data_IF_847933582638
#
_entry.id   IF_847933582638
#
_cell.length_a   1.000
_cell.length_b   1.000
_cell.length_c   1.000
_cell.angle_alpha   90.00
_cell.angle_beta   90.00
_cell.angle_gamma   90.00
#
_symmetry.space_group_name_H-M   'P 1'
#
loop_
_entity.id
_entity.type
_entity.pdbx_description
1 polymer ?
#
# COMPACT_ATOMS: atom_id res chain seq x y z
N UNK A 1 1.11 -21.73 3.32
CA UNK A 1 0.77 -22.45 2.03
C UNK A 1 0.70 -23.64 2.15
N UNK A 2 -0.17 -24.34 1.43
CA UNK A 2 -0.47 -26.06 1.82
C UNK A 2 0.64 -26.69 1.28
N UNK A 3 0.33 -27.74 1.03
CA UNK A 3 1.38 -29.02 -0.05
C UNK A 3 0.70 -28.87 -1.79
N UNK A 4 1.44 -28.79 -2.63
CA UNK A 4 0.65 -29.02 -3.52
C UNK A 4 -0.25 -27.57 -3.83
N UNK A 5 -0.03 -26.05 -3.96
CA UNK A 5 -0.36 -25.00 -4.01
C UNK A 5 -0.65 -24.40 -5.33
N UNK A 6 -2.22 -24.14 -5.77
CA UNK A 6 -1.61 -23.37 -7.10
C UNK A 6 -2.03 -21.90 -6.99
N UNK A 7 -0.78 -21.47 -7.92
CA UNK A 7 -0.56 -20.03 -7.80
C UNK A 7 -0.70 -19.15 -9.29
N UNK A 8 -1.74 -18.74 -9.15
CA UNK A 8 -1.70 -17.38 -9.84
C UNK A 8 -1.10 -15.81 -9.82
N UNK A 9 0.02 -16.15 -11.17
CA UNK A 9 1.11 -14.91 -11.17
C UNK A 9 0.17 -13.61 -12.14
N UNK A 10 -0.18 -13.33 -11.07
CA UNK A 10 -0.58 -11.49 -11.37
C UNK A 10 0.67 -10.31 -11.11
N UNK A 11 1.57 -10.75 -10.18
CA UNK A 11 2.72 -10.28 -9.88
C UNK A 11 3.70 -10.56 -10.95
N UNK A 12 4.79 -9.28 -11.61
CA UNK A 12 6.06 -9.94 -12.30
C UNK A 12 6.88 -10.34 -11.55
N UNK A 13 7.16 -11.70 -11.77
CA UNK A 13 8.01 -12.48 -11.40
C UNK A 13 9.77 -12.34 -10.96
N UNK A 14 10.23 -11.08 -11.87
CA UNK A 14 11.13 -10.34 -11.62
C UNK A 14 11.40 -9.41 -10.42
N UNK A 15 10.44 -8.84 -9.90
CA UNK A 15 9.85 -7.96 -8.76
C UNK A 15 10.08 -8.59 -7.68
N UNK A 16 10.89 -8.10 -7.07
CA UNK A 16 11.97 -8.84 -5.48
C UNK A 16 11.60 -9.99 -5.94
N UNK A 17 12.15 -11.08 -7.10
CA UNK A 17 11.94 -11.91 -7.75
C UNK A 17 10.77 -12.44 -7.04
N UNK A 18 9.75 -11.90 -7.51
CA UNK A 18 8.52 -12.38 -7.44
C UNK A 18 7.86 -12.75 -5.81
N UNK A 19 8.56 -11.47 -4.98
CA UNK A 19 8.36 -12.10 -3.61
C UNK A 19 8.60 -13.65 -2.79
N UNK A 20 9.57 -13.81 -3.66
CA UNK A 20 10.25 -15.45 -3.27
C UNK A 20 9.35 -16.34 -3.27
N UNK A 21 8.18 -16.40 -4.26
CA UNK A 21 7.14 -17.78 -4.47
C UNK A 21 7.44 -18.34 -5.57
N UNK A 22 8.82 -17.99 -6.76
CA UNK A 22 9.10 -19.03 -7.58
C UNK A 22 9.92 -20.35 -7.08
N UNK A 23 10.47 -20.07 -5.63
CA UNK A 23 11.57 -20.86 -4.65
C UNK A 23 10.25 -21.31 -3.82
N UNK A 24 9.17 -20.53 -3.23
CA UNK A 24 7.98 -21.24 -2.56
C UNK A 24 7.56 -22.37 -3.01
N UNK A 25 6.92 -22.06 -4.04
CA UNK A 25 5.83 -23.24 -4.85
C UNK A 25 6.72 -23.90 -5.11
N UNK A 26 7.81 -23.91 -5.98
CA UNK A 26 8.80 -25.00 -6.28
C UNK A 26 9.00 -26.11 -5.03
N UNK A 27 9.29 -25.47 -3.84
CA UNK A 27 9.88 -26.15 -2.82
C UNK A 27 8.24 -26.86 -1.99
N UNK A 28 6.90 -26.68 -2.52
CA UNK A 28 5.52 -26.96 -2.22
C UNK A 28 5.30 -28.23 -3.26
N UNK A 29 6.23 -28.43 -4.43
CA UNK A 29 5.60 -29.26 -5.61
C UNK A 29 4.45 -28.26 -6.30
N UNK A 30 4.06 -27.24 -6.12
CA UNK A 30 3.12 -26.54 -6.66
C UNK A 30 2.73 -26.01 -7.92
N UNK A 31 1.88 -25.45 -8.67
CA UNK A 31 1.14 -25.25 -9.70
C UNK A 31 1.41 -23.62 -10.12
N UNK A 32 2.20 -23.53 -11.15
CA UNK A 32 2.23 -22.36 -11.41
C UNK A 32 1.21 -21.58 -12.99
N UNK A 33 0.19 -20.89 -12.37
CA UNK A 33 -0.68 -20.38 -13.70
C UNK A 33 -0.51 -18.91 -14.13
N UNK A 34 0.27 -19.08 -15.41
CA UNK A 34 0.68 -17.88 -15.49
C UNK A 34 -0.45 -16.64 -16.68
N UNK A 35 -0.28 -15.60 -16.29
CA UNK A 35 -1.58 -14.32 -17.15
C UNK A 35 0.01 -14.13 -18.33
N UNK A 36 -0.85 -13.49 -19.28
CA UNK A 36 0.11 -13.09 -20.85
C UNK A 36 -0.49 -11.74 -20.22
N UNK A 37 -1.50 -11.34 -19.80
CA UNK A 37 -2.51 -9.69 -18.92
C UNK A 37 -2.81 -9.53 -18.04
N UNK A 38 -2.63 -9.07 -17.01
CA UNK A 38 -3.36 -8.87 -15.40
C UNK A 38 -4.79 -7.84 -15.84
N UNK A 39 -5.68 -9.27 -16.05
CA UNK A 39 -7.39 -8.33 -15.97
C UNK A 39 -8.17 -9.40 -15.49
N UNK A 40 -9.41 -8.45 -15.05
CA UNK A 40 -10.00 -9.43 -13.79
C UNK A 40 -10.73 -10.64 -14.13
N UNK A 41 -11.64 -10.70 -15.31
CA UNK A 41 -11.77 -11.58 -16.32
C UNK A 41 -10.97 -12.55 -16.09
N UNK A 42 -9.99 -12.66 -16.70
CA UNK A 42 -8.86 -13.36 -16.76
C UNK A 42 -8.81 -14.06 -15.63
N UNK A 43 -8.23 -13.14 -14.32
CA UNK A 43 -8.33 -13.54 -13.31
C UNK A 43 -9.14 -14.76 -12.70
N UNK A 44 -10.55 -14.33 -12.78
CA UNK A 44 -11.46 -14.94 -12.24
C UNK A 44 -11.72 -16.46 -13.48
N UNK A 45 -11.74 -16.06 -14.59
CA UNK A 45 -11.46 -17.39 -15.24
C UNK A 45 -10.40 -18.90 -14.80
N UNK A 46 -9.22 -17.97 -14.30
CA UNK A 46 -7.84 -18.84 -14.46
C UNK A 46 -8.65 -19.37 -12.59
N UNK A 47 -8.57 -18.82 -12.13
CA UNK A 47 -9.05 -18.94 -10.38
C UNK A 47 -10.19 -20.20 -10.63
N UNK A 48 -11.25 -20.47 -11.53
CA UNK A 48 -12.60 -21.06 -11.37
C UNK A 48 -12.14 -22.30 -12.22
N UNK A 49 -11.23 -22.06 -13.63
CA UNK A 49 -10.70 -23.19 -14.19
C UNK A 49 -9.23 -23.94 -14.04
N UNK A 50 -8.11 -23.35 -12.66
CA UNK A 50 -7.43 -23.92 -12.52
C UNK A 50 -7.47 -24.49 -10.84
N UNK A 51 -8.76 -23.70 -10.25
CA UNK A 51 -8.50 -24.24 -8.69
C UNK A 51 -7.82 -23.35 -7.94
N UNK A 52 -7.05 -21.91 -8.59
CA UNK A 52 -6.25 -21.52 -7.81
C UNK A 52 -6.24 -21.19 -6.41
N UNK A 53 -5.69 -21.17 -5.77
CA UNK A 53 -5.45 -21.12 -3.93
C UNK A 53 -5.07 -19.72 -3.60
N UNK A 54 -4.19 -19.52 -4.23
CA UNK A 54 -3.36 -18.46 -3.70
C UNK A 54 -2.47 -17.56 -4.97
N UNK A 55 -2.45 -15.99 -4.45
CA UNK A 55 -1.80 -15.28 -5.48
C UNK A 55 -1.40 -14.04 -4.98
N UNK A 56 -0.62 -13.45 -5.29
CA UNK A 56 -0.16 -11.53 -4.99
C UNK A 56 -0.40 -10.62 -6.14
N UNK A 57 -1.13 -9.03 -5.48
CA UNK A 57 -1.47 -8.28 -6.33
C UNK A 57 -0.93 -6.86 -5.37
N UNK A 58 -0.74 -5.91 -6.09
CA UNK A 58 -1.04 -4.85 -5.59
C UNK A 58 -2.66 -4.35 -5.58
N UNK A 59 -2.89 -2.98 -4.79
CA UNK A 59 -4.38 -3.36 -4.63
C UNK A 59 -5.17 -2.84 -5.87
N UNK A 60 -4.19 -2.42 -6.97
CA UNK A 60 -4.84 -2.13 -8.68
C UNK A 60 -5.48 -3.75 -8.93
N UNK A 61 -4.58 -4.64 -8.99
CA UNK A 61 -5.45 -5.64 -9.05
C UNK A 61 -6.27 -6.13 -8.18
N UNK A 62 -6.58 -6.00 -7.30
CA UNK A 62 -7.25 -6.16 -6.23
C UNK A 62 -9.11 -5.25 -6.70
N UNK A 63 -8.71 -3.94 -7.16
CA UNK A 63 -9.68 -3.37 -8.01
C UNK A 63 -10.46 -3.74 -8.91
N UNK A 64 -9.09 -4.08 -9.99
CA UNK A 64 -10.02 -5.17 -11.24
C UNK A 64 -10.67 -6.37 -10.72
N UNK A 65 -10.34 -7.22 -9.88
CA UNK A 65 -11.49 -8.35 -9.27
C UNK A 65 -12.54 -7.05 -8.88
N UNK A 66 -12.68 -6.82 -8.18
CA UNK A 66 -13.92 -5.96 -7.43
C UNK A 66 -14.61 -5.53 -8.68
N UNK A 67 -14.46 -4.60 -9.83
CA UNK A 67 -14.80 -4.20 -10.58
C UNK A 67 -15.81 -5.39 -11.82
N UNK A 68 -14.89 -6.67 -11.77
CA UNK A 68 -15.77 -7.63 -12.82
C UNK A 68 -16.30 -8.24 -11.82
N UNK A 69 -16.68 -8.14 -10.50
CA UNK A 69 -17.37 -8.93 -10.01
C UNK A 69 -18.46 -8.39 -9.34
N UNK A 70 -18.78 -7.11 -9.22
CA UNK A 70 -19.72 -5.72 -9.55
C UNK A 70 -20.47 -5.88 -10.71
N UNK A 71 -20.12 -5.83 -12.07
CA UNK A 71 -20.50 -5.65 -13.13
C UNK A 71 -20.90 -7.42 -13.83
N UNK A 72 -20.37 -8.42 -13.19
CA UNK A 72 -21.19 -9.97 -13.34
C UNK A 72 -21.50 -10.50 -12.35
N UNK A 73 -21.83 -9.79 -11.50
CA UNK A 73 -22.19 -10.34 -9.83
C UNK A 73 -21.81 -11.58 -9.86
N UNK A 74 -20.01 -12.01 -10.22
CA UNK A 74 -19.13 -13.05 -9.90
C UNK A 74 -19.21 -13.12 -7.92
N UNK A 75 -18.47 -13.75 -7.61
CA UNK A 75 -17.97 -14.54 -6.44
C UNK A 75 -17.41 -16.26 -6.57
N UNK A 76 -16.35 -16.04 -5.40
CA UNK A 76 -15.86 -17.57 -5.48
C UNK A 76 -16.30 -18.49 -4.57
N UNK A 77 -16.65 -19.73 -5.40
CA UNK A 77 -17.07 -20.40 -4.52
C UNK A 77 -16.16 -21.50 -3.57
N UNK A 78 -14.88 -20.91 -3.49
CA UNK A 78 -14.26 -21.21 -2.54
C UNK A 78 -13.29 -20.66 -1.44
N UNK A 79 -11.76 -20.44 -1.15
CA UNK A 79 -11.42 -19.59 -0.93
C UNK A 79 -9.75 -19.07 -1.39
N UNK A 80 -9.63 -18.05 -2.23
CA UNK A 80 -8.52 -17.57 -2.51
C UNK A 80 -7.59 -16.77 -1.62
N UNK A 81 -6.24 -16.89 -1.15
CA UNK A 81 -5.25 -16.67 -0.47
C UNK A 81 -4.43 -15.18 -1.54
N UNK A 82 -4.46 -14.00 -0.96
CA UNK A 82 -4.09 -12.98 -1.51
C UNK A 82 -3.15 -12.44 -0.76
N UNK A 83 -2.00 -12.02 -0.75
CA UNK A 83 -0.82 -10.90 -0.63
C UNK A 83 -0.87 -10.05 -1.30
N UNK A 84 -1.01 -8.86 -0.08
CA UNK A 84 -1.27 -7.28 -1.24
C UNK A 84 0.06 -6.71 -0.74
N UNK A 85 0.82 -5.93 -1.34
CA UNK A 85 1.78 -4.59 -0.86
C UNK A 85 1.79 -3.58 -1.95
N UNK A 86 2.65 -2.39 -1.87
CA UNK A 86 3.08 -1.43 -2.69
C UNK A 86 2.24 -0.17 -2.11
N UNK A 87 1.29 -0.31 -1.91
CA UNK A 87 1.01 0.84 -1.29
C UNK A 87 -0.43 0.03 -0.23
N UNK A 88 -0.75 0.65 1.01
CA UNK A 88 -1.57 0.61 1.73
C UNK A 88 -3.30 0.09 1.09
N UNK A 89 -3.54 -1.15 1.44
CA UNK A 89 -5.16 -1.35 0.89
C UNK A 89 -5.89 -0.92 1.34
N UNK A 90 -7.06 0.32 0.71
CA UNK A 90 -8.17 0.87 1.66
C UNK A 90 -9.07 -0.32 2.46
N UNK A 91 -9.66 0.06 4.13
CA UNK A 91 -9.94 -0.71 4.65
C UNK A 91 -11.43 -1.45 3.65
N UNK A 92 -12.43 -0.36 2.85
CA UNK A 92 -13.08 -0.64 1.79
C UNK A 92 -12.99 -2.18 0.97
N UNK A 93 -12.02 -1.70 0.04
CA UNK A 93 -11.37 -2.80 -0.71
C UNK A 93 -11.08 -3.98 -0.05
N UNK A 94 -10.72 -4.15 1.51
CA UNK A 94 -10.37 -5.35 1.91
C UNK A 94 -11.55 -6.44 2.55
N UNK A 95 -12.91 -5.07 2.79
CA UNK A 95 -13.99 -6.13 3.17
C UNK A 95 -14.89 -6.54 2.07
N UNK A 96 -14.72 -5.78 0.83
CA UNK A 96 -15.53 -6.35 -0.48
C UNK A 96 -14.45 -7.72 -0.67
N UNK A 97 -13.38 -7.89 -1.14
CA UNK A 97 -12.66 -9.03 -1.38
C UNK A 97 -13.31 -9.72 -0.28
N UNK A 98 -13.32 -9.84 1.25
CA UNK A 98 -13.74 -10.92 2.16
C UNK A 98 -14.76 -11.62 1.39
N UNK A 99 -15.90 -10.25 1.17
CA UNK A 99 -17.57 -11.12 0.78
C UNK A 99 -16.88 -11.86 -0.21
N UNK A 100 -16.06 -11.15 -1.04
CA UNK A 100 -16.00 -12.14 -2.46
C UNK A 100 -15.33 -13.13 -2.34
N UNK A 101 -15.17 -14.10 -1.52
CA UNK A 101 -14.48 -15.03 -1.16
C UNK A 101 -12.47 -15.19 -1.41
N UNK A 102 -12.25 -13.84 -0.95
CA UNK A 102 -10.37 -13.66 -0.98
C UNK A 102 -10.21 -13.58 0.36
N UNK A 103 -9.23 -14.15 1.14
CA UNK A 103 -8.50 -13.81 2.00
C UNK A 103 -7.18 -12.88 1.90
N UNK A 104 -7.52 -11.30 2.01
CA UNK A 104 -6.50 -10.53 1.84
C UNK A 104 -5.32 -10.68 2.99
N UNK A 105 -4.26 -10.54 2.82
CA UNK A 105 -3.36 -10.35 3.99
C UNK A 105 -2.16 -9.26 3.30
N UNK A 106 -2.15 -8.54 4.14
CA UNK A 106 -1.12 -7.18 3.71
C UNK A 106 -0.06 -7.40 4.36
N UNK A 107 0.94 -6.89 3.34
CA UNK A 107 2.07 -7.17 3.97
C UNK A 107 3.11 -5.84 2.90
N UNK A 108 4.19 -5.71 3.80
CA UNK A 108 5.26 -5.08 3.33
C UNK A 108 6.61 -5.02 3.12
N UNK A 109 7.55 -4.24 2.27
CA UNK A 109 8.83 -4.39 1.81
C UNK A 109 9.34 -3.77 0.59
N UNK A 110 10.30 -3.85 0.74
CA UNK A 110 11.00 -3.36 -0.63
C UNK A 110 12.18 -3.91 -1.14
N UNK A 111 12.85 -3.47 -2.36
CA UNK A 111 13.81 -4.17 -2.87
C UNK A 111 14.87 -4.40 -1.85
N UNK A 112 15.26 -3.31 -1.11
CA UNK A 112 16.44 -3.59 -0.46
C UNK A 112 16.03 -4.33 0.89
N UNK A 113 14.96 -4.99 0.93
CA UNK A 113 14.85 -6.38 2.30
C UNK A 113 14.36 -7.53 1.48
N UNK A 114 14.47 -7.63 0.18
CA UNK A 114 14.46 -8.75 -0.65
C UNK A 114 12.66 -9.40 -0.73
N UNK A 115 12.05 -8.03 -1.23
CA UNK A 115 10.47 -7.97 -0.92
C UNK A 115 9.82 -7.77 0.50
N UNK A 116 8.65 -8.74 0.86
CA UNK A 116 7.70 -8.44 2.00
C UNK A 116 8.80 -9.00 3.38
N UNK A 117 8.68 -7.47 4.17
CA UNK A 117 9.72 -8.55 5.40
C UNK A 117 8.58 -7.73 6.59
N UNK A 118 7.39 -7.26 6.45
CA UNK A 118 6.16 -7.14 7.54
C UNK A 118 4.84 -7.69 7.11
N UNK A 119 4.21 -8.51 7.81
CA UNK A 119 3.23 -8.92 7.09
C UNK A 119 1.74 -8.72 8.67
N UNK A 120 0.81 -8.31 7.12
CA UNK A 120 -0.30 -7.62 8.59
C UNK A 120 -1.06 -9.36 9.12
N UNK A 121 -0.63 -10.07 10.05
CA UNK A 121 -1.07 -11.45 11.08
C UNK A 121 -2.42 -10.87 10.89
N UNK A 122 -3.26 -11.89 11.18
CA UNK A 122 -4.71 -12.00 12.04
C UNK A 122 -4.24 -12.13 13.35
N UNK A 123 -5.02 -11.61 14.27
CA UNK A 123 -4.94 -11.57 15.41
C UNK A 123 -6.28 -12.24 16.00
N UNK A 124 -6.33 -13.20 16.69
CA UNK A 124 -7.73 -13.60 17.31
C UNK A 124 -8.96 -12.83 18.19
N UNK A 125 -7.92 -11.85 19.24
CA UNK A 125 -9.03 -10.68 19.55
C UNK A 125 -9.48 -9.79 18.32
N UNK A 126 -9.29 -9.82 17.19
CA UNK A 126 -10.15 -8.99 16.37
C UNK A 126 -11.05 -9.70 15.80
N UNK A 127 -11.11 -11.10 16.06
CA UNK A 127 -12.51 -11.91 15.45
C UNK A 127 -14.19 -11.34 16.03
N UNK A 128 -13.68 -10.54 17.14
CA UNK A 128 -15.08 -9.73 18.22
C UNK A 128 -15.34 -8.35 17.80
N UNK A 129 -14.64 -8.04 17.21
CA UNK A 129 -14.69 -6.38 16.47
C UNK A 129 -15.52 -6.63 15.28
N UNK A 130 -16.28 -5.33 15.14
CA UNK A 130 -17.09 -5.17 13.48
C UNK A 130 -16.42 -5.51 12.72
N UNK A 131 -16.93 -5.38 11.58
CA UNK A 131 -16.04 -6.09 10.27
C UNK A 131 -15.73 -4.31 9.89
N UNK A 132 -16.09 -3.61 10.21
CA UNK A 132 -15.43 -1.89 10.20
C UNK A 132 -13.77 -1.99 10.84
N UNK A 133 -13.94 -2.14 12.02
CA UNK A 133 -12.88 -2.12 13.05
C UNK A 133 -11.19 -3.20 12.60
N UNK A 134 -12.09 -4.54 11.85
CA UNK A 134 -11.25 -5.87 11.01
C UNK A 134 -10.80 -5.03 9.95
N UNK A 135 -11.05 -4.50 9.20
CA UNK A 135 -10.52 -3.84 8.34
C UNK A 135 -9.74 -3.28 8.57
N UNK A 136 -9.56 -2.67 9.46
CA UNK A 136 -8.90 -0.95 9.82
C UNK A 136 -8.03 -1.90 10.18
N UNK A 137 -8.10 -2.92 11.62
CA UNK A 137 -6.73 -3.46 11.64
C UNK A 137 -6.09 -3.91 10.32
N UNK A 138 -6.39 -4.47 9.47
CA UNK A 138 -6.34 -5.25 8.58
C UNK A 138 -5.38 -4.60 7.47
N UNK A 139 -5.28 -3.08 7.39
CA UNK A 139 -4.92 -2.18 6.61
C UNK A 139 -3.62 -1.77 7.17
N UNK A 140 -3.73 -2.01 8.08
CA UNK A 140 -1.66 -1.93 9.08
C UNK A 140 -0.88 -2.97 8.42
N UNK A 141 0.36 -2.28 8.81
CA UNK A 141 1.47 -3.30 7.95
C UNK A 141 1.83 -4.59 8.84
N UNK A 142 1.54 -4.34 9.82
CA UNK A 142 1.40 -5.39 10.63
C UNK A 142 2.93 -5.76 11.34
N UNK A 143 3.35 -7.15 11.70
CA UNK A 143 4.43 -7.44 12.14
C UNK A 143 5.74 -7.47 11.27
N UNK A 144 7.16 -7.76 12.16
CA UNK A 144 8.01 -8.33 11.03
C UNK A 144 7.96 -9.71 10.73
N UNK A 145 8.48 -9.93 9.44
CA UNK A 145 8.52 -11.52 9.42
C UNK A 145 9.67 -12.67 10.16
N UNK A 146 9.29 -13.54 10.21
CA UNK A 146 10.24 -14.67 11.45
C UNK A 146 11.86 -14.40 10.76
N UNK A 147 12.01 -14.09 9.68
CA UNK A 147 13.72 -14.55 9.23
C UNK A 147 14.18 -12.84 9.14
N UNK A 148 13.51 -11.37 9.59
CA UNK A 148 13.91 -10.14 9.95
C UNK A 148 14.14 -10.51 11.23
N UNK A 149 15.29 -10.12 10.93
CA UNK A 149 16.07 -10.11 12.92
C UNK A 149 15.12 -8.59 13.80
N UNK A 150 14.92 -8.22 13.27
CA UNK A 150 14.85 -6.75 14.48
C UNK A 150 13.81 -5.52 13.22
N UNK A 151 12.70 -5.16 13.74
CA UNK A 151 12.26 -3.63 13.31
C UNK A 151 11.57 -2.78 14.16
N UNK A 152 12.72 -1.14 13.88
CA UNK A 152 12.37 0.22 15.17
C UNK A 152 11.80 1.10 14.19
N UNK A 153 10.94 1.52 15.07
CA UNK A 153 10.45 3.33 14.11
C UNK A 153 11.46 4.02 15.34
N UNK A 154 11.86 4.89 14.66
CA UNK A 154 13.11 5.94 15.64
C UNK A 154 12.63 7.32 15.09
N UNK A 155 12.23 8.21 16.36
CA UNK A 155 12.03 9.68 16.99
C UNK A 155 13.40 10.27 15.61
N UNK A 156 13.13 11.08 14.30
CA UNK A 156 13.84 11.58 13.77
C UNK A 156 15.32 13.30 14.77
N UNK A 157 14.77 13.35 15.59
CA UNK A 157 14.62 14.40 16.62
C UNK A 157 15.57 13.78 17.54
N UNK A 158 15.21 12.80 18.44
CA UNK A 158 15.74 12.19 19.55
C UNK A 158 16.73 11.39 19.56
N UNK A 159 16.61 10.43 17.99
CA UNK A 159 17.28 9.45 17.61
C UNK A 159 16.83 8.10 18.32
N UNK A 160 15.88 7.93 19.38
CA UNK A 160 14.86 7.35 20.29
C UNK A 160 14.11 5.95 19.77
N UNK A 161 13.87 4.89 20.27
CA UNK A 161 12.61 4.60 19.63
C UNK A 161 11.60 4.75 20.39
N UNK A 162 10.55 5.46 19.04
CA UNK A 162 9.09 5.78 19.31
C UNK A 162 8.53 4.87 20.60
N UNK A 163 7.23 5.27 21.62
CA UNK A 163 6.54 4.59 22.13
C UNK A 163 5.45 4.04 21.31
N UNK A 164 4.70 3.00 21.88
CA UNK A 164 4.08 2.04 21.25
C UNK A 164 2.80 2.70 21.66
N UNK A 165 2.09 3.78 21.33
CA UNK A 165 0.78 4.90 21.25
C UNK A 165 0.44 4.67 20.14
N UNK A 166 0.96 4.35 19.06
CA UNK A 166 -0.28 4.44 17.38
C UNK A 166 -0.62 5.90 17.10
N UNK A 167 0.65 6.80 17.66
CA UNK A 167 0.45 8.38 17.31
C UNK A 167 1.82 8.81 16.80
N UNK A 168 2.81 8.89 17.89
CA UNK A 168 4.09 9.45 17.80
C UNK A 168 4.73 8.92 16.40
N UNK A 169 4.89 9.61 15.10
CA UNK A 169 5.62 9.33 14.15
C UNK A 169 7.17 9.29 14.05
N UNK A 170 7.62 8.16 13.58
CA UNK A 170 9.50 7.89 13.57
C UNK A 170 9.25 7.39 12.32
N UNK A 171 10.73 7.48 11.93
CA UNK A 171 11.53 6.51 10.75
C UNK A 171 11.47 4.99 10.76
N UNK A 172 10.58 4.10 9.83
CA UNK A 172 11.04 2.99 9.82
C UNK A 172 12.23 2.58 9.80
N UNK A 173 13.07 2.04 10.49
CA UNK A 173 14.50 1.04 10.21
C UNK A 173 14.35 -0.24 10.64
N UNK A 174 14.93 -1.12 9.44
CA UNK A 174 15.03 -2.38 9.52
C UNK A 174 16.52 -3.11 9.81
N UNK A 175 16.29 -4.39 10.39
CA UNK A 175 17.76 -4.99 10.61
C UNK A 175 17.96 -6.82 10.53
N UNK A 176 18.37 -7.30 9.45
CA UNK A 176 18.42 -8.93 9.11
C UNK A 176 18.76 -9.40 7.88
N UNK A 177 19.32 -10.63 8.11
CA UNK A 177 19.81 -11.02 7.22
C UNK A 177 18.87 -11.03 5.42
N UNK A 178 18.33 -10.69 5.34
CA UNK A 178 17.47 -10.24 3.96
C UNK A 178 17.89 -8.92 3.70
N UNK A 179 17.93 -8.14 4.45
CA UNK A 179 18.41 -6.78 4.07
C UNK A 179 19.49 -6.86 3.75
N UNK A 180 19.59 -5.92 2.39
CA UNK A 180 20.40 -5.55 0.99
C UNK A 180 21.90 -5.53 1.58
N UNK A 181 23.25 -5.73 0.62
CA UNK A 181 24.73 -5.37 1.21
C UNK A 181 24.84 -4.18 1.13
N UNK A 182 24.06 -3.48 -0.07
CA UNK A 182 23.74 -1.98 -0.27
C UNK A 182 23.59 -1.39 -1.52
N UNK A 183 23.49 -0.26 -2.15
CA UNK A 183 23.42 -0.48 -3.97
C UNK A 183 24.97 -0.06 -4.45
N UNK A 184 24.77 -1.07 -5.99
CA UNK A 184 25.78 -1.49 -6.83
C UNK A 184 26.37 -0.12 -7.39
N UNK A 185 27.86 0.20 -6.83
CA UNK A 185 28.50 1.15 -7.53
C UNK A 185 27.78 2.31 -7.11
N UNK A 186 27.32 2.52 -5.92
CA UNK A 186 26.30 3.96 -5.17
C UNK A 186 26.88 3.77 -3.46
N UNK A 187 28.37 3.97 -3.09
CA UNK A 187 28.76 3.63 -1.95
C UNK A 187 27.85 5.15 -1.00
N UNK A 188 27.98 6.37 -1.63
CA UNK A 188 27.46 7.22 -1.03
C UNK A 188 25.84 7.04 -0.25
N UNK A 189 24.94 6.55 -1.38
CA UNK A 189 23.75 6.37 -1.08
C UNK A 189 23.66 5.23 -0.19
N UNK A 190 24.55 3.95 -0.32
CA UNK A 190 24.53 3.27 0.54
C UNK A 190 24.95 3.40 2.08
N UNK A 191 25.90 4.71 2.22
CA UNK A 191 26.36 4.96 3.76
C UNK A 191 25.17 5.83 4.32
N UNK A 192 24.53 6.33 3.56
CA UNK A 192 23.41 7.64 3.64
C UNK A 192 22.05 6.46 4.02
N UNK A 193 21.69 5.25 3.22
CA UNK A 193 21.11 4.45 3.69
C UNK A 193 21.28 3.43 4.85
N UNK A 194 22.55 3.51 5.71
CA UNK A 194 22.84 2.73 6.73
C UNK A 194 23.32 3.28 7.40
N UNK A 195 22.86 3.10 8.67
CA UNK A 195 23.46 3.65 9.97
C UNK A 195 23.12 3.37 11.08
N UNK A 196 24.54 2.56 11.78
CA UNK A 196 24.70 1.53 13.01
C UNK A 196 24.23 -0.02 12.76
N UNK A 197 24.24 -0.19 11.37
CA UNK A 197 24.19 -1.66 11.08
C UNK A 197 22.33 -1.51 11.04
N UNK A 198 21.67 -0.29 10.54
CA UNK A 198 20.33 -0.82 10.50
C UNK A 198 20.34 -0.28 9.57
N UNK A 199 19.12 -0.38 8.27
CA UNK A 199 18.79 0.17 7.18
C UNK A 199 18.05 1.10 7.39
N UNK A 200 17.15 2.35 6.65
CA UNK A 200 16.42 3.11 6.93
C UNK A 200 15.31 3.41 6.29
N UNK A 201 14.57 3.30 5.94
CA UNK A 201 13.76 2.59 4.99
C UNK A 201 13.40 3.88 4.25
N UNK A 202 13.20 5.23 4.68
CA UNK A 202 12.38 6.66 4.35
C UNK A 202 11.20 6.25 4.43
N UNK A 203 10.89 5.60 4.74
CA UNK A 203 9.10 5.52 5.34
C UNK A 203 8.52 5.87 6.75
N UNK A 204 8.08 6.61 7.05
CA UNK A 204 7.44 7.17 8.31
C UNK A 204 6.39 5.87 9.35
N UNK A 205 6.69 5.85 10.15
CA UNK A 205 5.30 4.98 10.86
C UNK A 205 5.07 5.27 12.26
N UNK A 206 4.13 5.17 12.61
CA UNK A 206 3.70 4.42 13.90
C UNK A 206 4.05 3.16 14.58
N UNK A 207 3.91 3.24 15.60
CA UNK A 207 3.92 1.39 16.53
C UNK A 207 3.12 1.21 17.46
N UNK A 208 2.01 0.17 17.14
CA UNK A 208 0.94 0.17 17.96
C UNK A 208 1.06 -0.25 19.46
N UNK A 209 0.43 -0.10 20.17
CA UNK A 209 0.54 -1.17 21.60
C UNK A 209 0.56 -2.99 21.62
N UNK A 210 -0.05 -3.22 20.64
CA UNK A 210 -0.08 -4.70 20.25
C UNK A 210 1.27 -5.24 19.09
N UNK A 211 2.57 -4.24 18.82
CA UNK A 211 3.18 -4.29 18.23
C UNK A 211 3.55 -4.46 16.88
N UNK A 212 2.11 -4.23 16.15
CA UNK A 212 2.07 -3.52 14.35
C UNK A 212 2.61 -2.11 14.25
N UNK A 213 2.97 -2.57 12.99
CA UNK A 213 3.67 -1.08 12.40
C UNK A 213 2.40 -0.54 11.79
N UNK A 214 2.07 0.31 11.58
CA UNK A 214 1.66 1.72 10.44
C UNK A 214 2.14 2.47 9.99
N UNK A 215 1.87 2.17 8.52
CA UNK A 215 2.96 3.24 7.55
C UNK A 215 2.09 4.66 7.55
N UNK A 216 2.57 5.72 7.77
CA UNK A 216 1.84 7.21 7.88
C UNK A 216 2.17 7.74 6.18
N UNK A 217 3.32 7.65 6.45
CA UNK A 217 4.05 8.13 5.11
C UNK A 217 5.23 7.98 4.40
N UNK A 218 5.96 8.49 3.37
CA UNK A 218 7.27 8.16 2.84
C UNK A 218 8.13 9.77 3.59
N UNK A 219 9.24 9.83 4.00
CA UNK A 219 9.57 10.91 4.31
C UNK A 219 9.95 12.32 3.32
N UNK A 220 9.66 11.78 1.96
CA UNK A 220 9.77 12.82 0.99
C UNK A 220 8.75 12.90 0.80
N UNK A 221 7.50 12.52 0.96
CA UNK A 221 5.60 12.62 0.10
C UNK A 221 5.25 13.37 1.30
N UNK A 222 5.51 13.16 2.99
CA UNK A 222 4.85 14.70 3.90
C UNK A 222 4.61 15.94 3.45
N UNK A 223 3.55 16.14 3.55
CA UNK A 223 3.74 17.81 3.49
C UNK A 223 3.60 18.54 4.55
N UNK A 224 4.37 19.70 4.40
CA UNK A 224 4.51 20.30 5.48
C UNK A 224 3.65 21.38 5.42
N UNK A 225 2.51 21.52 6.11
CA UNK A 225 1.84 22.52 6.08
C UNK A 225 1.83 24.07 7.18
N UNK A 226 1.83 25.17 7.29
CA UNK A 226 1.92 25.71 8.47
C UNK A 226 2.97 25.39 9.62
N UNK A 227 3.83 24.35 8.97
CA UNK A 227 4.67 23.58 10.43
C UNK A 227 3.87 22.24 10.63
N UNK A 228 3.05 22.10 10.41
CA UNK A 228 2.49 20.40 10.55
C UNK A 228 2.59 19.67 9.32
N UNK A 229 2.88 18.09 9.86
CA UNK A 229 3.19 17.08 9.22
C UNK A 229 1.71 16.91 9.08
N UNK A 230 1.38 16.45 7.35
CA UNK A 230 0.25 15.60 6.99
C UNK A 230 0.63 14.63 5.63
N UNK A 231 0.18 13.68 6.17
CA UNK A 231 -0.20 12.62 5.69
C UNK A 231 -0.50 12.33 4.23
N UNK A 232 0.34 12.30 3.07
CA UNK A 232 -0.74 11.98 2.17
C UNK A 232 -1.48 10.85 2.04
N UNK A 233 -0.98 9.99 2.67
CA UNK A 233 -1.85 8.40 2.86
C UNK A 233 -3.13 8.42 3.34
N UNK A 234 -3.23 9.29 4.17
CA UNK A 234 -4.33 9.34 4.72
C UNK A 234 -5.44 10.23 4.20
N UNK A 235 -5.43 11.25 3.59
CA UNK A 235 -5.90 11.80 2.37
C UNK A 235 -6.38 11.09 1.28
N UNK A 236 -5.35 10.39 0.36
CA UNK A 236 -5.36 9.22 -0.14
C UNK A 236 -6.50 8.42 0.27
N UNK A 237 -6.44 7.82 1.37
CA UNK A 237 -7.34 7.25 2.06
C UNK A 237 -8.92 7.43 2.18
N UNK A 238 -8.78 8.77 2.89
CA UNK A 238 -10.05 9.82 2.46
C UNK A 238 -10.80 9.29 1.41
N UNK A 239 -9.88 9.75 0.58
CA UNK A 239 -10.87 10.25 -1.07
C UNK A 239 -11.33 8.85 -2.03
N UNK A 240 -10.26 7.91 -1.98
CA UNK A 240 -10.42 6.71 -2.04
C UNK A 240 -11.58 5.40 -1.78
N UNK A 241 -12.15 6.34 -0.67
CA UNK A 241 -13.46 5.58 0.15
C UNK A 241 -15.12 6.39 -0.46
N UNK A 242 -14.27 7.31 -1.58
CA UNK A 242 -15.81 7.66 -1.89
C UNK A 242 -16.14 6.78 -3.32
N UNK A 243 -17.36 6.96 -3.54
CA UNK A 243 -17.87 6.21 -4.90
C UNK A 243 -17.83 6.17 -5.88
N UNK A 244 -17.39 7.27 -6.10
CA UNK A 244 -16.77 7.95 -7.40
C UNK A 244 -15.58 7.83 -7.65
N UNK A 245 -14.31 7.47 -6.95
CA UNK A 245 -12.85 7.48 -6.96
C UNK A 245 -12.63 5.83 -7.50
N UNK A 246 -11.52 5.78 -8.52
CA UNK A 246 -11.08 4.87 -9.05
C UNK A 246 -9.96 4.66 -8.36
N UNK A 247 -8.80 5.85 -8.67
CA UNK A 247 -7.29 6.23 -7.81
C UNK A 247 -7.31 7.36 -7.55
N UNK A 248 -6.57 7.55 -6.33
CA UNK A 248 -6.31 9.04 -5.97
C UNK A 248 -4.71 8.95 -5.65
N UNK A 249 -4.50 10.01 -5.61
CA UNK A 249 -2.66 10.26 -5.48
C UNK A 249 -2.88 11.67 -4.71
N UNK A 250 -2.09 11.63 -3.62
CA UNK A 250 -1.84 13.44 -2.83
C UNK A 250 -0.45 13.60 -2.56
N UNK A 251 -0.36 14.70 -3.26
CA UNK A 251 1.37 15.39 -3.16
C UNK A 251 1.68 16.84 -2.97
N UNK A 252 2.56 17.38 -2.37
CA UNK A 252 2.47 18.68 -1.57
C UNK A 252 2.61 19.72 -2.57
N UNK A 253 1.46 20.61 -3.09
CA UNK A 253 1.93 21.84 -3.69
C UNK A 253 2.56 23.02 -2.93
N UNK A 254 3.14 24.02 -3.84
CA UNK A 254 3.77 25.25 -2.64
C UNK A 254 2.72 25.80 -3.16
N UNK A 255 2.66 26.75 -1.80
CA UNK A 255 1.63 27.83 -0.94
C UNK A 255 2.38 28.72 -0.28
N UNK A 256 1.93 30.08 -0.88
CA UNK A 256 2.58 31.44 -0.36
C UNK A 256 2.31 31.33 0.87
N UNK A 257 1.28 31.15 1.56
CA UNK A 257 0.50 31.04 2.92
C UNK A 257 1.24 30.59 4.01
N UNK A 258 1.21 28.93 3.76
CA UNK A 258 1.44 27.24 4.34
C UNK A 258 2.70 26.85 3.88
N UNK A 259 3.81 27.50 3.46
CA UNK A 259 4.54 26.77 2.32
C UNK A 259 3.91 25.49 1.84
N UNK A 260 3.52 24.43 1.79
CA UNK A 260 2.70 23.63 1.07
C UNK A 260 1.56 23.18 1.77
N UNK A 261 0.62 22.81 0.70
CA UNK A 261 -0.77 22.23 0.98
C UNK A 261 -0.91 20.98 -0.08
N UNK A 262 -1.81 20.30 0.46
CA UNK A 262 -2.61 19.44 -0.33
C UNK A 262 -2.81 19.18 -1.56
N UNK A 263 -2.11 18.61 -2.81
CA UNK A 263 -2.91 18.82 -3.81
C UNK A 263 -3.33 17.08 -3.82
N UNK A 264 -4.83 16.68 -4.55
CA UNK A 264 -4.71 15.58 -4.79
C UNK A 264 -5.35 15.20 -6.62
N UNK A 265 -4.46 14.23 -6.98
CA UNK A 265 -4.87 13.99 -8.08
C UNK A 265 -6.15 12.82 -8.10
N UNK A 266 -6.98 12.56 -8.99
CA UNK A 266 -7.95 12.29 -8.92
C UNK A 266 -8.50 11.28 -10.20
N UNK A 267 -8.36 10.18 -10.93
CA UNK A 267 -8.80 8.89 -11.35
C UNK A 267 -10.47 8.74 -11.15
N UNK A 268 -10.93 9.56 -11.62
CA UNK A 268 -12.82 8.82 -11.44
C UNK A 268 -13.17 7.24 -11.91
N UNK A 269 -14.13 6.44 -11.80
CA UNK A 269 -14.65 5.54 -12.79
C UNK A 269 -14.90 5.76 -13.47
N UNK A 270 -15.69 5.55 -14.80
CA UNK A 270 -15.87 5.65 -15.92
C UNK A 270 -17.29 6.47 -16.18
N UNK A 271 -18.49 6.08 -15.68
CA UNK A 271 -19.51 6.19 -15.25
C UNK A 271 -19.67 7.67 -14.59
N UNK A 272 -18.80 8.35 -14.17
CA UNK A 272 -18.42 9.61 -12.61
C UNK A 272 -18.19 10.69 -13.37
N UNK A 273 -18.53 12.02 -13.10
CA UNK A 273 -18.31 13.52 -13.57
C UNK A 273 -17.93 14.18 -12.52
N UNK A 274 -16.52 14.90 -13.21
CA UNK A 274 -16.00 15.27 -12.16
C UNK A 274 -17.22 16.74 -11.14
N UNK A 275 -16.75 16.63 -10.06
CA UNK A 275 -17.34 17.83 -9.41
C UNK A 275 -16.55 17.72 -7.77
N UNK A 276 -15.22 18.78 -8.01
CA UNK A 276 -14.61 19.24 -6.44
C UNK A 276 -15.25 19.65 -5.88
N UNK A 277 -16.56 20.29 -5.68
CA UNK A 277 -17.25 20.31 -4.53
C UNK A 277 -17.54 19.32 -3.67
N UNK A 278 -17.94 18.78 -4.24
CA UNK A 278 -18.43 17.05 -3.74
C UNK A 278 -17.45 16.37 -2.94
N UNK A 279 -16.09 16.41 -4.01
CA UNK A 279 -15.18 15.79 -2.66
C UNK A 279 -14.51 15.98 -2.07
N UNK A 280 -14.48 18.14 -2.05
CA UNK A 280 -13.64 18.62 -1.11
C UNK A 280 -14.80 18.62 0.31
N UNK A 281 -16.03 18.45 0.11
CA UNK A 281 -16.65 18.40 1.12
C UNK A 281 -17.04 16.92 1.89
N UNK A 282 -16.67 16.17 0.98
CA UNK A 282 -16.58 14.81 1.37
C UNK A 282 -15.09 14.62 2.27
N UNK A 283 -13.87 15.29 1.96
CA UNK A 283 -12.69 15.49 2.79
C UNK A 283 -12.88 16.71 4.14
N UNK A 284 -14.05 17.93 3.87
CA UNK A 284 -14.11 18.36 4.90
C UNK A 284 -14.94 17.71 6.29
N UNK A 285 -15.80 16.77 5.64
CA UNK A 285 -16.14 15.85 6.93
C UNK A 285 -15.87 15.29 7.38
N UNK A 286 -14.54 14.46 7.08
CA UNK A 286 -13.81 13.39 7.26
C UNK A 286 -12.72 13.77 7.83
N UNK A 287 -11.96 14.86 7.67
CA UNK A 287 -10.51 15.46 7.46
C UNK A 287 -10.17 16.47 8.67
N UNK A 288 -9.43 16.56 9.33
CA UNK A 288 -9.15 17.77 9.98
C UNK A 288 -9.13 19.36 8.51
N UNK A 289 -9.41 20.18 8.87
CA UNK A 289 -10.04 20.96 8.06
C UNK A 289 -8.39 21.62 7.11
N UNK A 290 -7.35 21.78 7.76
CA UNK A 290 -5.40 21.57 7.22
C UNK A 290 -4.96 20.55 6.13
N UNK A 291 -6.14 19.35 6.96
CA UNK A 291 -5.56 18.23 5.58
C UNK A 291 -6.21 18.39 4.32
N UNK A 292 -7.77 19.33 4.30
CA UNK A 292 -8.34 19.17 3.38
C UNK A 292 -7.62 19.79 1.81
N UNK A 293 -7.51 18.74 0.86
CA UNK A 293 -6.73 19.23 -0.22
C UNK A 293 -7.41 20.79 -0.43
N UNK A 294 -6.17 21.95 -1.30
CA UNK A 294 -6.77 23.08 -1.30
C UNK A 294 -7.33 22.70 -2.90
N UNK A 295 -6.64 22.07 -3.58
CA UNK A 295 -6.75 21.56 -5.10
C UNK A 295 -7.28 20.27 -5.34
N UNK A 296 -8.42 19.85 -6.38
CA UNK A 296 -8.06 18.48 -6.95
C UNK A 296 -7.61 18.62 -8.58
N UNK A 297 -7.02 17.31 -8.78
CA UNK A 297 -6.66 17.42 -10.92
C UNK A 297 -7.36 16.41 -10.95
N UNK A 298 -8.42 16.22 -11.61
CA UNK A 298 -9.41 15.28 -12.51
C UNK A 298 -8.15 14.95 -13.55
N UNK A 299 -7.68 13.65 -13.82
CA UNK A 299 -7.30 12.64 -15.05
C UNK A 299 -6.52 11.63 -14.75
N UNK A 300 -6.24 10.78 -15.59
CA UNK A 300 -4.91 9.37 -15.85
C UNK A 300 -3.94 9.99 -14.72
N UNK A 301 -3.78 8.98 -13.47
CA UNK A 301 -3.04 9.36 -12.59
C UNK A 301 -1.67 8.29 -13.15
N UNK A 302 -0.30 8.35 -13.22
CA UNK A 302 0.66 8.26 -13.71
C UNK A 302 1.37 6.98 -12.80
N UNK A 303 1.05 5.54 -13.68
CA UNK A 303 1.36 4.33 -12.87
C UNK A 303 2.88 3.83 -13.36
N UNK A 304 3.64 2.98 -12.55
CA UNK A 304 4.18 2.11 -13.21
C UNK A 304 3.78 0.93 -13.52
N UNK A 305 4.74 0.23 -14.58
CA UNK A 305 4.27 -1.31 -15.35
C UNK A 305 4.07 -2.03 -13.99
N UNK A 306 4.03 -1.94 -12.91
CA UNK A 306 3.77 -2.74 -11.21
C UNK A 306 2.24 -2.17 -10.57
N UNK A 307 1.65 -1.10 -11.30
CA UNK A 307 0.48 -0.41 -10.91
C UNK A 307 0.73 0.62 -10.09
N UNK A 308 1.67 1.08 -9.48
CA UNK A 308 2.87 1.57 -8.69
C UNK A 308 2.29 3.06 -8.67
N UNK A 309 1.72 4.34 -8.14
CA UNK A 309 1.48 5.67 -8.86
C UNK A 309 2.79 6.29 -8.53
N UNK A 310 3.30 7.29 -9.69
CA UNK A 310 4.64 7.66 -9.92
C UNK A 310 4.37 9.42 -9.23
N UNK A 311 4.42 9.70 -8.27
CA UNK A 311 3.80 10.88 -7.08
C UNK A 311 4.99 11.94 -7.54
N UNK A 312 6.15 11.45 -8.20
CA UNK A 312 7.74 12.33 -8.47
C UNK A 312 6.91 13.22 -10.32
N UNK A 313 6.06 12.27 -10.95
CA UNK A 313 5.68 12.91 -12.02
C UNK A 313 4.28 13.62 -11.92
N UNK A 314 3.82 14.09 -10.83
CA UNK A 314 2.62 14.05 -10.17
C UNK A 314 3.06 15.72 -9.86
N UNK A 315 4.12 15.45 -9.17
CA UNK A 315 4.59 17.21 -8.16
C UNK A 315 5.43 17.71 -10.18
N UNK A 316 5.89 16.93 -11.24
CA UNK A 316 6.72 17.98 -12.06
C UNK A 316 5.42 18.64 -12.43
N UNK A 317 4.48 17.93 -12.91
CA UNK A 317 3.24 18.53 -13.56
C UNK A 317 2.33 19.80 -12.88
N UNK A 318 3.05 20.21 -11.22
CA UNK A 318 2.25 21.19 -10.85
C UNK A 318 3.04 22.27 -11.18
N UNK A 319 4.94 21.85 -10.86
CA UNK A 319 5.54 22.82 -11.83
C UNK A 319 5.15 23.69 -13.08
N UNK A 320 5.30 22.95 -13.62
CA UNK A 320 5.10 22.82 -15.19
C UNK A 320 4.15 23.77 -15.75
N UNK A 321 3.22 24.39 -14.74
CA UNK A 321 1.61 25.21 -14.91
C UNK A 321 1.57 26.01 -14.28
N UNK A 322 2.73 26.52 -13.45
CA UNK A 322 3.08 27.45 -12.79
C UNK A 322 4.07 28.44 -13.67
N UNK A 323 4.41 27.65 -14.82
CA UNK A 323 4.88 28.70 -15.95
C UNK A 323 3.83 29.17 -17.11
#
# INVERSE_FOLDING_TARGET
MNIHPVYLWTLPMFHCNGWCFPWTIAAKAGTNVCLRKVEGQSIFKEIEARRVDHMCGAPIVLNLIIEVAEKFGKTLHGQCKVMTAAAPPPPKTLKIMKSLGFNVTHVYGLTEVYGPCVVSVWNEDWTCLSEEDQANYKARQGVKYIVQDNLQVIDSISGGVVPKDGKTIGELRLRGNITMKGYLNNESATEEAFKEGWFNTGDLAVMHVDGYVELKDRKKDIIISGGENISSIEIENCISSHDSVAICAVVAMEDEKWGEVPCAFVELLDDKKENDLDLIDFCRKNLAGYKVPKKIIYGDVPKTSTGKVQKAKLRESLLRKSD
#
